data_IF_759916779448
#
_entry.id   IF_759916779448
#
_cell.length_a   1.000
_cell.length_b   1.000
_cell.length_c   1.000
_cell.angle_alpha   90.00
_cell.angle_beta   90.00
_cell.angle_gamma   90.00
#
_symmetry.space_group_name_H-M   'P 1'
#
loop_
_entity.id
_entity.type
_entity.pdbx_description
1 polymer ?
#
# COMPACT_ATOMS: atom_id res chain seq x y z
N UNK A 1 -74.50 -11.87 -0.76
CA UNK A 1 -73.48 -11.42 -0.17
C UNK A 1 -72.72 -12.90 0.84
N UNK A 2 -71.15 -12.89 0.35
CA UNK A 2 -69.96 -12.00 0.76
C UNK A 2 -68.76 -12.63 -0.12
N UNK A 3 -68.20 -11.62 -0.88
CA UNK A 3 -67.09 -12.08 -1.94
C UNK A 3 -66.10 -12.02 -1.32
N UNK A 4 -65.03 -13.21 -2.29
CA UNK A 4 -63.62 -13.32 -2.15
C UNK A 4 -62.66 -12.12 -3.16
N UNK A 5 -62.31 -11.33 -2.87
CA UNK A 5 -60.76 -10.75 -3.84
C UNK A 5 -60.41 -11.67 -4.17
N UNK A 6 -59.78 -11.56 -5.72
CA UNK A 6 -58.62 -11.61 -6.31
C UNK A 6 -57.46 -10.91 -5.48
N UNK A 7 -56.53 -11.51 -5.26
CA UNK A 7 -55.33 -11.12 -4.69
C UNK A 7 -54.25 -11.34 -5.56
N UNK A 8 -53.80 -10.35 -6.66
CA UNK A 8 -52.81 -10.22 -7.50
C UNK A 8 -51.26 -11.14 -6.52
N UNK A 9 -50.40 -11.98 -7.72
CA UNK A 9 -49.45 -12.45 -7.34
C UNK A 9 -48.44 -11.20 -7.46
N UNK A 10 -47.84 -10.99 -5.89
CA UNK A 10 -46.38 -9.67 -6.01
C UNK A 10 -45.62 -11.29 -5.46
N UNK A 11 -44.52 -10.92 -6.32
CA UNK A 11 -43.01 -11.86 -6.44
C UNK A 11 -42.59 -10.97 -5.31
N UNK A 12 -41.96 -11.70 -4.49
CA UNK A 12 -40.99 -11.10 -3.73
C UNK A 12 -39.33 -10.26 -3.86
N UNK A 13 -39.90 -9.39 -3.45
CA UNK A 13 -38.38 -8.30 -4.22
C UNK A 13 -37.28 -9.21 -3.57
N UNK A 14 -36.35 -9.30 -4.34
CA UNK A 14 -34.89 -9.81 -4.18
C UNK A 14 -34.40 -9.26 -3.42
N UNK A 15 -33.50 -9.34 -2.30
CA UNK A 15 -33.01 -8.80 -1.46
C UNK A 15 -31.68 -8.47 -2.31
N UNK A 16 -31.33 -7.27 -1.68
CA UNK A 16 -29.45 -6.87 -2.33
C UNK A 16 -28.60 -7.83 -1.99
N UNK A 17 -27.80 -8.18 -2.31
CA UNK A 17 -26.24 -9.12 -2.32
C UNK A 17 -26.12 -8.62 -1.36
N UNK A 18 -26.02 -9.32 -0.94
CA UNK A 18 -25.59 -9.52 0.81
C UNK A 18 -24.12 -9.58 0.46
N UNK A 19 -22.91 -7.89 1.08
CA UNK A 19 -22.14 -7.91 0.59
C UNK A 19 -21.11 -8.75 1.55
N UNK A 20 -20.77 -9.78 0.70
CA UNK A 20 -19.83 -10.17 1.13
C UNK A 20 -18.78 -9.98 2.37
N UNK A 21 -18.90 -10.10 3.79
CA UNK A 21 -18.00 -9.76 4.98
C UNK A 21 -16.56 -10.39 4.70
N UNK A 22 -15.41 -9.45 4.61
CA UNK A 22 -14.08 -9.97 4.70
C UNK A 22 -14.43 -10.97 5.68
N UNK A 23 -13.18 -12.13 5.39
CA UNK A 23 -13.03 -13.06 6.53
C UNK A 23 -12.41 -12.56 7.74
N UNK A 24 -13.05 -12.56 8.50
CA UNK A 24 -12.17 -12.11 10.41
C UNK A 24 -10.67 -12.40 10.11
N UNK A 25 -9.93 -13.07 9.64
CA UNK A 25 -8.59 -13.27 9.59
C UNK A 25 -7.86 -11.58 8.56
N UNK A 26 -8.51 -10.87 8.23
CA UNK A 26 -8.32 -9.37 7.82
C UNK A 26 -8.19 -8.37 8.83
N UNK A 27 -8.85 -8.46 10.13
CA UNK A 27 -9.01 -7.69 11.22
C UNK A 27 -7.86 -7.19 11.35
N UNK A 28 -6.67 -8.18 11.40
CA UNK A 28 -5.28 -7.42 12.29
C UNK A 28 -4.22 -6.30 11.20
N UNK A 29 -4.91 -6.64 9.94
CA UNK A 29 -4.35 -5.26 8.72
C UNK A 29 -4.79 -4.34 9.12
N UNK A 30 -6.52 -4.41 9.17
CA UNK A 30 -7.35 -3.15 9.50
C UNK A 30 -7.11 -2.73 11.37
N UNK A 31 -6.55 -3.49 11.83
CA UNK A 31 -6.29 -2.49 13.38
C UNK A 31 -4.89 -2.20 13.29
N UNK A 32 -4.22 -2.46 12.58
CA UNK A 32 -2.71 -1.64 12.78
C UNK A 32 -2.93 -0.60 11.25
N UNK A 33 -4.08 -0.62 10.91
CA UNK A 33 -4.31 0.86 9.71
C UNK A 33 -4.96 1.66 10.59
N UNK A 34 -5.40 1.50 11.65
CA UNK A 34 -6.24 2.83 12.31
C UNK A 34 -5.41 3.49 12.63
N UNK A 35 -4.46 3.50 12.82
CA UNK A 35 -3.02 4.43 13.55
C UNK A 35 -2.37 5.06 12.33
N UNK A 36 -2.08 4.64 11.54
CA UNK A 36 -1.21 5.23 10.50
C UNK A 36 -1.89 6.92 9.85
N UNK A 37 -1.97 7.94 10.23
CA UNK A 37 -2.02 9.61 9.77
C UNK A 37 -2.23 9.31 8.01
N UNK A 38 -1.36 8.40 7.85
CA UNK A 38 -1.14 8.20 6.40
C UNK A 38 -2.06 7.29 5.71
N UNK A 39 -2.88 6.40 6.10
CA UNK A 39 -3.95 6.23 6.23
C UNK A 39 -5.11 6.44 6.09
N UNK A 40 -5.53 7.58 7.23
CA UNK A 40 -6.49 7.83 7.04
C UNK A 40 -6.82 8.93 6.15
N UNK A 41 -5.63 9.35 5.56
CA UNK A 41 -6.15 10.53 4.02
C UNK A 41 -5.99 9.35 2.74
N UNK A 42 -5.88 8.03 2.59
CA UNK A 42 -6.19 7.55 1.76
C UNK A 42 -7.75 6.51 1.80
N UNK A 43 -8.10 7.35 2.91
CA UNK A 43 -9.98 6.91 3.18
C UNK A 43 -10.86 7.41 1.78
N UNK A 44 -10.83 6.28 1.28
CA UNK A 44 -11.81 6.49 -0.52
C UNK A 44 -13.29 6.96 -0.21
N UNK A 45 -13.15 7.97 -0.26
CA UNK A 45 -14.92 8.86 -0.48
C UNK A 45 -15.07 8.70 -1.86
N UNK A 46 -15.27 6.91 -2.09
CA UNK A 46 -16.36 7.20 -3.71
C UNK A 46 -18.14 7.45 -3.40
N UNK A 47 -18.19 8.59 -3.73
CA UNK A 47 -18.80 9.35 -4.40
C UNK A 47 -18.74 10.83 -5.03
N UNK A 48 -19.34 10.40 -6.41
CA UNK A 48 -20.01 11.43 -7.18
C UNK A 48 -18.96 12.37 -7.96
N UNK A 49 -19.03 12.31 -9.00
CA UNK A 49 -18.50 13.83 -9.72
C UNK A 49 -18.62 15.10 -9.45
N UNK A 50 -17.03 15.65 -9.22
CA UNK A 50 -17.18 16.79 -8.94
C UNK A 50 -15.98 17.56 -9.09
N UNK A 51 -15.69 18.67 -10.22
CA UNK A 51 -14.49 19.74 -9.87
C UNK A 51 -13.56 19.51 -8.86
N UNK A 52 -11.99 19.80 -8.71
CA UNK A 52 -11.24 20.26 -7.38
C UNK A 52 -10.91 21.39 -7.45
N UNK A 53 -11.87 22.45 -6.99
CA UNK A 53 -11.16 24.27 -6.89
C UNK A 53 -10.16 24.14 -6.01
N UNK A 54 -8.89 24.60 -6.16
CA UNK A 54 -7.64 24.63 -5.30
C UNK A 54 -8.12 26.22 -4.46
N UNK A 55 -7.92 26.18 -3.48
CA UNK A 55 -8.09 26.88 -2.18
C UNK A 55 -6.86 27.30 -1.63
N UNK A 56 -6.63 28.77 -2.31
CA UNK A 56 -5.48 29.12 -2.02
C UNK A 56 -5.19 29.85 -0.67
N UNK A 57 -4.64 28.85 0.74
CA UNK A 57 -4.43 29.53 1.91
C UNK A 57 -3.11 30.79 2.03
N UNK A 58 -3.37 31.96 2.44
CA UNK A 58 -2.54 32.98 2.35
C UNK A 58 -1.71 33.03 3.95
N UNK A 59 -0.54 33.14 3.65
CA UNK A 59 -0.14 33.51 4.42
C UNK A 59 0.06 34.98 4.94
N UNK A 60 0.70 35.48 6.52
CA UNK A 60 -0.42 36.08 7.20
C UNK A 60 0.32 37.54 6.51
N UNK A 61 -0.49 38.50 6.97
CA UNK A 61 0.00 40.10 6.55
C UNK A 61 0.91 40.88 7.68
N UNK A 62 1.60 41.77 6.71
CA UNK A 62 2.74 42.67 7.24
C UNK A 62 2.15 43.93 7.91
N UNK A 63 2.66 44.11 9.34
CA UNK A 63 2.48 45.42 9.76
C UNK A 63 3.36 47.00 8.97
N UNK A 64 3.15 48.06 8.69
CA UNK A 64 3.63 48.85 7.72
C UNK A 64 4.61 50.00 8.94
N UNK A 65 5.73 50.41 8.88
CA UNK A 65 5.81 51.97 9.53
C UNK A 65 6.44 52.39 8.31
N UNK A 66 6.12 53.88 7.65
CA UNK A 66 6.86 54.44 6.71
C UNK A 66 8.00 55.31 7.57
N UNK A 67 8.99 55.46 6.64
CA UNK A 67 9.73 57.13 6.35
C UNK A 67 10.02 57.26 5.15
N UNK A 68 9.95 58.75 4.29
CA UNK A 68 10.15 59.14 3.27
C UNK A 68 12.23 59.39 3.30
N UNK A 69 12.01 59.44 1.85
CA UNK A 69 12.83 60.72 0.72
C UNK A 69 13.19 60.29 -0.61
N UNK A 70 12.91 61.22 -1.39
CA UNK A 70 13.25 62.16 -2.57
C UNK A 70 14.59 61.23 -3.19
N UNK A 71 14.30 61.20 -4.34
CA UNK A 71 14.50 62.11 -5.54
C UNK A 71 14.90 61.25 -6.95
N UNK A 72 14.34 62.08 -8.09
CA UNK A 72 15.10 62.40 -9.54
C UNK A 72 15.55 60.96 -10.37
N UNK A 73 14.74 60.72 -11.42
CA UNK A 73 15.56 61.10 -12.71
C UNK A 73 15.22 59.95 -13.79
N UNK A 74 13.83 60.30 -14.64
CA UNK A 74 14.64 60.17 -16.45
C UNK A 74 14.53 58.75 -16.89
N UNK A 75 13.78 58.55 -17.18
CA UNK A 75 13.47 57.18 -18.99
C UNK A 75 14.46 57.20 -19.55
N UNK A 76 14.54 55.57 -20.12
CA UNK A 76 14.74 55.25 -21.51
C UNK A 76 13.95 53.94 -21.59
N UNK A 77 13.43 54.00 -22.52
CA UNK A 77 13.10 52.94 -23.45
C UNK A 77 13.72 52.28 -24.43
N UNK A 78 14.36 50.69 -24.23
CA UNK A 78 14.84 49.97 -24.95
C UNK A 78 14.21 48.78 -25.13
N UNK A 79 13.38 48.37 -26.79
CA UNK A 79 12.52 46.99 -26.90
C UNK A 79 13.50 46.14 -26.82
N UNK A 80 13.75 44.86 -26.66
CA UNK A 80 14.41 43.69 -27.00
C UNK A 80 13.23 42.73 -26.95
N UNK A 81 13.47 42.14 -27.78
CA UNK A 81 12.45 40.77 -28.53
C UNK A 81 13.11 39.65 -27.81
N UNK A 82 11.87 38.80 -27.50
CA UNK A 82 12.35 37.28 -27.36
C UNK A 82 12.97 36.91 -25.59
N UNK A 83 11.84 36.67 -25.05
CA UNK A 83 11.71 35.65 -23.85
C UNK A 83 10.30 35.15 -23.99
N UNK A 84 10.00 34.48 -24.90
CA UNK A 84 9.73 33.10 -24.85
C UNK A 84 10.45 31.74 -24.48
N UNK A 85 11.20 32.05 -23.58
CA UNK A 85 11.71 31.23 -22.73
C UNK A 85 11.06 30.30 -22.28
N UNK A 86 10.81 29.52 -23.05
CA UNK A 86 10.63 27.65 -22.40
C UNK A 86 10.54 27.33 -20.86
N UNK A 87 8.74 27.68 -21.05
CA UNK A 87 8.23 27.07 -19.69
C UNK A 87 8.14 25.60 -20.35
N UNK A 88 9.69 25.18 -20.03
CA UNK A 88 9.57 23.72 -19.98
C UNK A 88 8.34 23.38 -18.96
N UNK A 89 7.17 23.21 -19.10
CA UNK A 89 6.34 22.20 -18.26
C UNK A 89 7.47 21.06 -17.88
N UNK A 90 7.78 20.77 -16.70
CA UNK A 90 8.77 19.17 -16.23
C UNK A 90 7.32 18.53 -16.68
N UNK A 91 7.09 17.80 -17.43
CA UNK A 91 6.16 16.46 -17.75
C UNK A 91 6.04 15.81 -16.45
N UNK A 92 5.47 15.56 -15.53
CA UNK A 92 5.55 14.92 -14.28
C UNK A 92 5.75 13.39 -14.71
N UNK A 93 7.21 13.20 -14.07
CA UNK A 93 8.07 11.50 -14.93
C UNK A 93 7.05 10.85 -14.07
N UNK A 94 6.15 10.06 -15.01
CA UNK A 94 4.91 8.82 -14.68
C UNK A 94 5.91 7.79 -13.85
N UNK A 95 6.28 7.57 -13.10
CA UNK A 95 6.94 6.43 -12.92
C UNK A 95 5.87 4.98 -13.12
N UNK A 96 6.53 4.59 -14.39
CA UNK A 96 6.06 2.83 -14.96
C UNK A 96 6.58 1.66 -13.95
N UNK A 97 5.66 0.84 -13.08
CA UNK A 97 5.90 -0.01 -12.56
C UNK A 97 6.25 -0.95 -12.90
N UNK A 98 5.98 -1.45 -14.31
CA UNK A 98 6.54 -2.19 -14.91
C UNK A 98 7.44 -2.50 -15.45
N UNK A 99 8.41 -1.37 -15.75
CA UNK A 99 9.41 -1.00 -16.44
C UNK A 99 11.02 -1.57 -15.54
N UNK A 100 10.19 -1.25 -14.19
CA UNK A 100 11.58 -2.03 -13.32
C UNK A 100 11.29 -3.71 -12.94
N UNK A 101 12.15 -4.47 -12.78
CA UNK A 101 12.23 -6.01 -12.99
C UNK A 101 11.98 -6.38 -11.83
N UNK A 102 10.93 -7.73 -11.48
CA UNK A 102 10.85 -7.74 -10.11
C UNK A 102 12.10 -8.74 -9.70
N UNK A 103 12.98 -8.73 -9.92
CA UNK A 103 14.43 -9.06 -9.12
C UNK A 103 14.91 -7.96 -8.61
N UNK A 104 14.61 -6.55 -9.22
CA UNK A 104 14.95 -5.06 -8.95
C UNK A 104 14.14 -4.87 -7.99
N UNK A 105 12.82 -4.73 -7.86
CA UNK A 105 12.17 -4.81 -7.22
C UNK A 105 12.79 -5.34 -5.66
N UNK A 106 12.29 -6.58 -5.80
CA UNK A 106 12.87 -7.88 -4.71
C UNK A 106 13.86 -7.22 -3.95
N UNK A 107 15.32 -6.39 -4.91
CA UNK A 107 16.94 -6.76 -4.24
C UNK A 107 16.37 -5.50 -3.74
N UNK A 108 15.83 -4.09 -4.32
CA UNK A 108 15.60 -2.88 -3.18
C UNK A 108 15.12 -2.96 -1.93
N UNK A 109 13.46 -3.99 -1.38
CA UNK A 109 12.94 -3.97 -0.58
C UNK A 109 13.84 -4.34 0.25
N UNK A 110 14.61 -5.61 -0.37
CA UNK A 110 15.32 -6.37 0.56
C UNK A 110 16.67 -5.57 1.18
N UNK A 111 17.07 -4.23 0.24
CA UNK A 111 18.11 -3.62 0.60
C UNK A 111 17.91 -2.51 1.89
N UNK A 112 16.35 -2.48 1.37
CA UNK A 112 15.65 -1.36 2.48
C UNK A 112 15.56 -2.13 3.70
N UNK A 113 14.77 -3.30 4.23
CA UNK A 113 14.40 -3.87 4.71
C UNK A 113 15.52 -3.84 5.82
N UNK A 114 17.15 -4.60 5.48
CA UNK A 114 17.88 -4.92 5.80
C UNK A 114 18.21 -4.09 7.40
N UNK A 115 18.23 -3.26 7.05
CA UNK A 115 19.09 -2.00 8.15
C UNK A 115 17.82 -1.50 9.22
N UNK A 116 16.20 -1.79 8.98
CA UNK A 116 15.68 -1.69 10.04
C UNK A 116 15.20 -2.89 10.73
N UNK A 117 15.77 -4.21 10.09
CA UNK A 117 15.36 -5.49 11.00
C UNK A 117 16.96 -5.44 11.85
N UNK A 118 17.92 -5.13 11.09
CA UNK A 118 19.10 -5.34 12.15
C UNK A 118 19.40 -3.72 13.04
N UNK A 119 18.20 -3.18 13.13
CA UNK A 119 18.22 -1.83 14.27
C UNK A 119 17.52 -2.47 15.40
N UNK A 120 16.88 -3.39 15.26
CA UNK A 120 16.00 -4.26 16.29
C UNK A 120 16.97 -4.70 17.16
N UNK A 121 16.59 -3.94 18.47
CA UNK A 121 17.14 -4.33 19.62
C UNK A 121 16.50 -5.16 20.28
N UNK A 122 17.30 -6.60 21.27
CA UNK A 122 16.49 -7.30 22.00
C UNK A 122 15.25 -7.21 23.31
N UNK A 123 15.76 -5.83 23.87
CA UNK A 123 14.80 -5.37 24.47
C UNK A 123 13.31 -4.97 23.76
N UNK A 124 13.50 -3.97 23.17
CA UNK A 124 12.54 -4.03 22.19
C UNK A 124 11.31 -5.07 22.16
N UNK A 125 12.23 -6.18 21.69
CA UNK A 125 11.37 -7.56 21.40
C UNK A 125 10.70 -7.86 22.94
N UNK A 126 11.47 -8.11 24.32
CA UNK A 126 11.28 -8.78 25.31
C UNK A 126 9.94 -7.78 26.01
N UNK A 127 10.31 -6.43 25.56
CA UNK A 127 8.87 -5.90 26.46
C UNK A 127 7.54 -5.88 25.80
N UNK A 128 7.49 -6.59 24.73
CA UNK A 128 5.87 -6.97 23.50
C UNK A 128 5.58 -4.97 23.69
N UNK A 129 6.51 -4.30 23.55
CA UNK A 129 6.40 -2.64 23.73
C UNK A 129 5.37 -2.19 21.93
N UNK A 130 5.60 -3.12 20.81
CA UNK A 130 4.99 -2.39 20.05
C UNK A 130 3.51 -2.32 19.86
N UNK A 131 3.03 -3.02 20.29
CA UNK A 131 1.15 -2.69 20.88
C UNK A 131 1.03 -2.10 22.33
N UNK A 132 1.65 -1.39 22.57
CA UNK A 132 1.47 -0.65 23.69
C UNK A 132 1.26 1.24 23.10
N UNK A 133 0.93 2.18 23.65
CA UNK A 133 0.67 3.59 24.02
C UNK A 133 1.88 4.16 23.79
N UNK A 134 3.35 3.79 24.26
CA UNK A 134 4.45 4.64 24.13
C UNK A 134 5.13 3.42 23.47
N UNK A 135 4.61 2.86 22.21
CA UNK A 135 5.16 1.60 20.90
C UNK A 135 6.53 2.60 20.48
N UNK A 136 6.41 4.01 20.38
CA UNK A 136 7.67 4.52 19.51
C UNK A 136 8.66 5.09 20.49
N UNK A 137 8.62 5.00 21.41
CA UNK A 137 9.60 5.07 22.77
C UNK A 137 10.53 3.95 23.20
N UNK A 138 9.56 3.07 23.15
CA UNK A 138 9.36 1.23 24.27
C UNK A 138 10.02 0.12 22.92
N UNK A 139 9.59 0.59 21.64
CA UNK A 139 10.07 -0.51 20.33
C UNK A 139 10.32 0.25 18.86
N UNK A 140 11.24 1.27 19.25
CA UNK A 140 10.84 2.25 17.88
C UNK A 140 11.10 1.74 16.45
N UNK A 141 12.38 0.29 16.79
CA UNK A 141 12.85 -0.01 15.47
C UNK A 141 11.78 -1.44 14.96
N UNK A 142 11.12 -2.26 15.65
CA UNK A 142 9.97 -3.08 15.53
C UNK A 142 8.73 -2.77 15.13
N UNK A 143 8.63 -1.13 16.02
CA UNK A 143 7.83 -0.35 14.79
C UNK A 143 7.58 0.47 13.69
N UNK A 144 9.19 0.68 13.43
CA UNK A 144 9.64 0.69 12.31
C UNK A 144 9.62 0.00 11.13
N UNK A 145 10.16 -1.71 11.56
CA UNK A 145 9.59 -2.86 10.67
C UNK A 145 8.58 -3.09 10.66
N UNK A 146 7.27 -3.30 11.22
CA UNK A 146 5.80 -2.73 11.11
C UNK A 146 5.49 -2.06 10.38
N UNK A 147 5.70 -0.38 10.14
CA UNK A 147 5.67 0.11 8.92
C UNK A 147 5.97 -0.14 7.97
N UNK A 148 7.75 -0.99 7.35
CA UNK A 148 7.78 -1.18 6.21
C UNK A 148 6.81 -1.88 5.55
N UNK A 149 6.38 -3.10 6.82
CA UNK A 149 6.00 -4.14 6.38
C UNK A 149 4.26 -3.57 5.30
N UNK A 150 4.00 -2.77 6.26
CA UNK A 150 2.56 -1.95 6.19
C UNK A 150 2.61 -0.93 4.31
N UNK A 151 3.63 -0.27 4.43
CA UNK A 151 4.30 0.48 3.65
C UNK A 151 4.07 -0.83 2.10
N UNK A 152 5.05 -1.92 2.24
CA UNK A 152 4.81 -2.87 0.80
C UNK A 152 3.69 -3.24 1.04
N UNK A 153 2.85 -3.60 1.44
CA UNK A 153 1.19 -4.18 1.36
C UNK A 153 0.36 -3.19 0.82
N UNK A 154 0.68 -1.50 1.14
CA UNK A 154 -0.40 -0.80 0.53
C UNK A 154 -0.06 -0.48 -1.04
N UNK A 155 1.81 -0.53 -1.15
CA UNK A 155 2.21 -0.09 -2.46
C UNK A 155 2.04 -0.65 -3.14
N UNK A 156 1.76 -2.08 -3.04
CA UNK A 156 1.29 -3.78 -3.96
C UNK A 156 -0.17 -3.16 -4.17
N UNK A 157 -1.20 -2.94 -3.32
CA UNK A 157 -2.45 -2.94 -3.39
C UNK A 157 -2.66 -1.59 -4.34
N UNK A 158 -2.24 -0.17 -3.95
CA UNK A 158 -1.74 0.94 -4.40
C UNK A 158 -1.77 0.64 -6.09
N UNK A 159 -0.91 0.23 -6.62
CA UNK A 159 -0.64 0.11 -7.72
C UNK A 159 -1.28 -0.61 -8.63
N UNK A 160 -1.64 -2.25 -8.25
CA UNK A 160 -2.75 -2.64 -8.50
C UNK A 160 -3.74 -2.07 -9.05
N UNK A 161 -4.74 -1.39 -7.80
CA UNK A 161 -5.70 -0.27 -8.31
C UNK A 161 -5.55 0.70 -9.38
N UNK A 162 -4.41 1.19 -9.17
CA UNK A 162 -4.15 2.53 -9.87
C UNK A 162 -4.07 2.33 -11.42
N UNK A 163 -3.78 1.19 -12.04
CA UNK A 163 -3.61 0.55 -13.12
C UNK A 163 -4.82 0.74 -14.17
N UNK A 164 -4.46 1.63 -15.39
CA UNK A 164 -5.64 2.37 -16.09
C UNK A 164 -6.23 1.10 -17.09
N UNK A 165 -5.61 0.12 -17.27
CA UNK A 165 -6.91 -1.07 -17.83
C UNK A 165 -6.19 -2.33 -17.09
N UNK A 166 -7.67 -3.05 -17.54
CA UNK A 166 -8.12 -4.20 -16.99
C UNK A 166 -6.71 -5.01 -17.52
N UNK A 167 -6.34 -4.86 -18.82
CA UNK A 167 -4.59 -5.83 -19.09
C UNK A 167 -3.20 -4.96 -18.50
N UNK A 168 -3.38 -4.08 -18.21
CA UNK A 168 -2.24 -3.86 -17.45
C UNK A 168 -2.61 -3.89 -16.25
N UNK A 169 -3.33 -4.37 -15.75
CA UNK A 169 -3.76 -3.92 -13.81
C UNK A 169 -3.15 -5.98 -13.83
N UNK A 170 -3.46 -6.70 -15.12
CA UNK A 170 -3.69 -8.16 -14.70
C UNK A 170 -1.65 -7.98 -15.28
N UNK A 171 -1.07 -7.28 -15.88
CA UNK A 171 0.47 -7.24 -15.97
C UNK A 171 1.25 -6.88 -14.43
N UNK A 172 0.85 -5.53 -13.80
CA UNK A 172 1.21 -5.11 -12.46
C UNK A 172 1.15 -6.68 -11.45
N UNK A 173 -0.43 -7.03 -11.90
CA UNK A 173 -0.25 -8.23 -10.86
C UNK A 173 0.50 -9.47 -10.94
N UNK A 174 0.48 -10.06 -12.18
CA UNK A 174 1.51 -10.54 -12.58
C UNK A 174 2.61 -10.37 -12.01
N UNK A 175 3.26 -9.29 -11.80
CA UNK A 175 4.66 -8.45 -11.94
C UNK A 175 5.12 -8.50 -10.49
N UNK A 176 3.61 -8.43 -9.34
CA UNK A 176 3.57 -8.62 -8.11
C UNK A 176 4.12 -10.21 -7.52
N UNK A 177 3.51 -10.90 -8.21
CA UNK A 177 3.00 -12.33 -7.93
C UNK A 177 4.79 -13.01 -8.36
N UNK A 178 5.61 -12.01 -9.23
CA UNK A 178 7.60 -12.91 -9.62
C UNK A 178 7.87 -12.45 -8.66
N UNK A 179 7.83 -10.91 -8.08
CA UNK A 179 8.68 -9.97 -7.61
C UNK A 179 8.51 -10.73 -5.86
N UNK A 180 7.45 -11.38 -5.51
CA UNK A 180 7.01 -11.89 -3.91
C UNK A 180 7.83 -13.47 -4.59
N UNK A 181 7.86 -14.31 -5.28
CA UNK A 181 8.94 -15.04 -5.77
C UNK A 181 10.35 -14.60 -5.93
N UNK A 182 10.45 -13.73 -6.35
CA UNK A 182 12.18 -13.09 -5.90
C UNK A 182 12.33 -13.34 -4.62
N UNK A 183 11.33 -12.19 -3.61
CA UNK A 183 11.34 -12.17 -2.25
C UNK A 183 11.84 -13.53 -1.43
N UNK A 184 11.00 -14.69 -2.03
CA UNK A 184 11.11 -16.03 -1.46
C UNK A 184 12.62 -16.39 -2.00
N UNK A 185 13.00 -16.39 -3.26
CA UNK A 185 14.37 -16.67 -3.46
C UNK A 185 15.31 -16.21 -2.42
N UNK A 186 15.51 -14.72 -2.09
CA UNK A 186 15.73 -14.20 -1.17
C UNK A 186 15.78 -14.29 0.28
N UNK A 187 15.07 -15.37 0.73
CA UNK A 187 14.69 -15.31 1.86
C UNK A 187 14.10 -14.09 2.90
N UNK A 188 13.59 -13.18 2.17
CA UNK A 188 12.91 -12.03 2.66
C UNK A 188 11.21 -12.67 3.19
N UNK A 189 11.30 -13.15 4.06
CA UNK A 189 10.01 -13.46 4.47
C UNK A 189 9.08 -12.58 4.98
N UNK A 190 9.88 -11.74 5.59
CA UNK A 190 9.29 -10.25 5.52
C UNK A 190 8.09 -9.65 4.89
N UNK A 191 9.21 -9.23 4.03
CA UNK A 191 8.60 -8.39 2.01
C UNK A 191 7.49 -9.46 1.86
N UNK A 192 8.27 -10.85 1.49
CA UNK A 192 6.71 -11.83 1.12
C UNK A 192 5.76 -11.91 2.00
N UNK A 193 5.80 -12.01 2.60
CA UNK A 193 4.27 -12.05 4.06
C UNK A 193 3.83 -10.61 3.80
N UNK A 194 4.25 -9.56 3.20
CA UNK A 194 3.80 -8.00 2.76
C UNK A 194 3.07 -8.57 1.48
N UNK A 195 3.53 -8.77 0.44
CA UNK A 195 3.50 -8.46 -0.53
C UNK A 195 2.17 -9.83 -1.04
N UNK A 196 2.18 -11.01 -0.29
CA UNK A 196 1.10 -12.13 -0.09
C UNK A 196 0.35 -11.67 0.18
N UNK A 197 0.20 -10.81 1.50
CA UNK A 197 -1.05 -10.02 1.81
C UNK A 197 -2.05 -9.37 1.39
N UNK A 198 -0.93 -8.46 1.01
CA UNK A 198 -1.31 -7.23 -0.12
C UNK A 198 -2.36 -7.87 -1.86
N UNK A 199 -1.59 -8.95 -1.79
CA UNK A 199 -2.29 -9.55 -3.30
C UNK A 199 -3.67 -10.37 -2.15
N UNK A 200 -3.83 -11.18 -1.11
CA UNK A 200 -4.98 -11.83 -0.63
C UNK A 200 -6.27 -10.36 0.41
N UNK A 201 -5.20 -9.09 0.08
CA UNK A 201 -6.68 -8.60 0.82
C UNK A 201 -7.62 -8.36 -0.07
N UNK A 202 -8.57 -7.67 0.68
CA UNK A 202 -10.19 -7.55 0.07
C UNK A 202 -10.23 -6.50 -1.23
N UNK A 203 -9.38 -5.55 -1.55
CA UNK A 203 -9.74 -4.71 -2.62
C UNK A 203 -9.11 -5.76 -3.49
N UNK A 204 -8.21 -6.69 -3.55
CA UNK A 204 -7.36 -7.46 -4.70
C UNK A 204 -8.38 -8.64 -4.80
N UNK A 205 -8.03 -9.33 -4.12
CA UNK A 205 -8.97 -10.85 -4.20
C UNK A 205 -10.30 -10.69 -4.78
N UNK A 206 -11.08 -10.45 -4.71
CA UNK A 206 -12.29 -9.40 -5.49
C UNK A 206 -12.18 -8.97 -6.75
N UNK A 207 -11.08 -8.85 -6.95
CA UNK A 207 -10.49 -8.61 -8.55
C UNK A 207 -10.59 -9.90 -9.90
N UNK A 208 -11.78 -11.00 -9.82
CA UNK A 208 -11.82 -11.54 -10.51
C UNK A 208 -11.88 -11.94 -12.26
N UNK A 209 -11.85 -10.28 -12.55
CA UNK A 209 -11.50 -10.50 -13.89
C UNK A 209 -9.94 -10.70 -14.40
N UNK A 210 -9.48 -9.83 -13.70
CA UNK A 210 -8.12 -9.65 -13.41
C UNK A 210 -6.79 -10.79 -13.05
N UNK A 211 -7.76 -11.75 -11.88
CA UNK A 211 -7.06 -13.00 -11.61
C UNK A 211 -7.66 -14.03 -12.88
N UNK A 212 -8.44 -13.75 -13.66
CA UNK A 212 -8.65 -14.61 -14.70
C UNK A 212 -8.06 -14.34 -15.81
N UNK A 213 -6.70 -13.49 -15.89
CA UNK A 213 -6.36 -13.07 -16.92
C UNK A 213 -4.60 -13.20 -16.73
N UNK A 214 -4.57 -13.58 -15.76
CA UNK A 214 -3.23 -14.62 -15.01
C UNK A 214 -2.77 -15.77 -15.88
N UNK A 215 -1.28 -16.26 -16.13
CA UNK A 215 -0.99 -16.97 -16.46
C UNK A 215 -1.12 -18.47 -16.09
N UNK A 216 -1.41 -19.69 -16.09
CA UNK A 216 -1.51 -20.54 -15.23
C UNK A 216 -0.15 -20.61 -14.11
N UNK A 217 1.18 -20.65 -14.93
CA UNK A 217 2.01 -20.35 -14.23
C UNK A 217 2.32 -19.32 -13.05
N UNK A 218 1.47 -17.87 -13.35
CA UNK A 218 1.63 -17.04 -12.23
C UNK A 218 0.87 -17.37 -11.39
N UNK A 219 -0.24 -18.04 -11.38
CA UNK A 219 -1.46 -18.73 -10.61
C UNK A 219 -0.66 -19.79 -9.65
N UNK A 220 -0.32 -21.07 -10.00
CA UNK A 220 0.55 -21.78 -9.88
C UNK A 220 1.85 -21.38 -8.66
N UNK A 221 2.26 -20.51 -9.22
CA UNK A 221 3.02 -19.66 -8.14
C UNK A 221 2.78 -19.22 -7.08
N UNK A 222 1.54 -18.46 -7.52
CA UNK A 222 0.97 -17.57 -5.90
C UNK A 222 0.86 -18.37 -5.29
N UNK A 223 -0.39 -19.47 -5.43
CA UNK A 223 -0.17 -20.44 -4.76
C UNK A 223 0.18 -21.30 -3.52
N UNK A 224 1.29 -21.69 -4.75
CA UNK A 224 2.56 -21.90 -4.01
C UNK A 224 3.13 -21.01 -2.64
N UNK A 225 2.94 -19.67 -2.58
CA UNK A 225 3.34 -19.24 -2.01
C UNK A 225 2.21 -18.64 -1.04
N UNK A 226 1.03 -18.49 -1.12
CA UNK A 226 0.01 -18.91 0.07
C UNK A 226 0.47 -19.97 0.72
N UNK A 227 1.39 -20.65 -0.35
CA UNK A 227 0.71 -21.85 0.96
C UNK A 227 1.58 -22.15 1.76
N UNK A 228 2.71 -22.00 1.69
CA UNK A 228 4.39 -21.60 2.47
C UNK A 228 4.24 -20.49 3.30
N UNK A 229 3.09 -19.56 3.19
CA UNK A 229 2.97 -18.53 4.05
C UNK A 229 1.73 -18.80 4.92
N UNK A 230 1.02 -20.23 5.39
CA UNK A 230 -0.27 -20.31 5.46
C UNK A 230 -0.05 -20.04 6.74
N UNK A 231 -1.31 -19.09 7.67
CA UNK A 231 -1.36 -19.20 9.09
C UNK A 231 -2.04 -20.33 9.65
N UNK A 232 -2.37 -21.71 8.84
CA UNK A 232 -2.22 -22.83 9.29
C UNK A 232 -1.21 -23.44 10.23
N UNK A 233 -1.94 -24.29 11.39
CA UNK A 233 -1.22 -24.92 12.45
C UNK A 233 0.23 -23.65 13.38
N UNK A 234 -0.90 -22.15 13.34
CA UNK A 234 0.42 -20.94 13.49
C UNK A 234 1.49 -21.20 12.86
N UNK A 235 1.02 -21.29 11.40
CA UNK A 235 2.31 -20.46 10.76
C UNK A 235 3.32 -22.20 10.87
N UNK A 236 3.42 -23.52 10.86
CA UNK A 236 3.89 -24.04 11.01
C UNK A 236 4.63 -24.37 9.53
N UNK A 237 4.50 -24.30 8.36
CA UNK A 237 5.11 -24.40 7.06
C UNK A 237 6.49 -23.09 7.22
N UNK A 238 5.43 -21.97 7.24
CA UNK A 238 6.77 -20.93 7.37
C UNK A 238 8.11 -21.18 8.51
N UNK A 239 7.57 -21.89 9.83
CA UNK A 239 8.49 -22.06 10.69
C UNK A 239 9.24 -23.24 10.52
N UNK A 240 8.68 -24.58 9.40
CA UNK A 240 9.68 -25.65 8.86
C UNK A 240 10.38 -25.24 8.14
N UNK A 241 10.30 -24.00 7.30
CA UNK A 241 10.72 -23.25 6.44
C UNK A 241 12.04 -22.73 6.75
N UNK A 242 11.67 -21.63 7.76
CA UNK A 242 12.84 -20.79 8.30
C UNK A 242 13.88 -21.79 9.00
N UNK A 243 13.41 -22.92 9.84
CA UNK A 243 14.31 -23.78 10.26
C UNK A 243 14.73 -24.79 9.98
N UNK A 244 14.93 -24.67 8.32
CA UNK A 244 16.07 -25.86 7.77
C UNK A 244 16.56 -24.55 6.45
N UNK A 245 16.87 -23.08 6.92
CA UNK A 245 17.68 -21.88 6.73
C UNK A 245 18.75 -21.93 7.19
N UNK A 246 19.09 -23.19 7.87
CA UNK A 246 20.94 -23.25 8.76
C UNK A 246 21.64 -22.39 8.86
N UNK A 247 22.13 -22.17 7.96
CA UNK A 247 23.36 -21.48 7.08
C UNK A 247 23.05 -19.77 5.87
N UNK A 248 21.49 -19.91 5.89
CA UNK A 248 21.39 -18.63 4.84
C UNK A 248 20.84 -17.55 5.46
N UNK A 249 21.51 -16.59 4.66
CA UNK A 249 20.77 -15.00 5.13
C UNK A 249 19.34 -14.97 5.32
N UNK A 250 18.94 -14.71 6.09
CA UNK A 250 16.81 -14.66 6.10
C UNK A 250 16.67 -13.33 7.27
N UNK A 251 15.51 -12.95 5.93
CA UNK A 251 14.57 -11.72 7.04
C UNK A 251 13.47 -12.44 7.84
N UNK A 252 13.17 -12.54 8.63
CA UNK A 252 11.80 -14.02 9.33
C UNK A 252 10.62 -12.32 9.28
N UNK A 253 9.36 -13.19 9.25
CA UNK A 253 8.31 -12.38 9.39
C UNK A 253 8.02 -12.35 10.69
N UNK A 254 7.79 -11.34 11.72
CA UNK A 254 8.36 -10.57 12.99
C UNK A 254 6.62 -10.66 13.48
N UNK A 255 5.61 -11.08 12.50
CA UNK A 255 4.26 -10.82 13.24
C UNK A 255 3.57 -12.12 14.33
N UNK A 256 4.98 -12.97 14.37
CA UNK A 256 5.09 -13.71 15.57
C UNK A 256 6.13 -14.07 16.58
N UNK A 257 6.55 -12.79 16.95
CA UNK A 257 7.78 -12.46 17.86
C UNK A 257 6.50 -12.89 19.27
N UNK A 258 5.38 -12.43 20.02
CA UNK A 258 4.62 -13.01 20.30
C UNK A 258 5.04 -14.16 21.37
N UNK A 259 5.56 -15.32 20.56
CA UNK A 259 5.38 -16.71 21.56
C UNK A 259 6.69 -17.45 21.83
N UNK A 260 7.95 -16.05 21.76
CA UNK A 260 9.10 -16.96 22.35
C UNK A 260 9.54 -16.24 23.59
#
# INVERSE_FOLDING_TARGET
>A
MKGRGEARSGAPAASPPSLVRPPRSQEWLFSCLGDDPAAVNAGLKINGVGSMDLMNGQSSSVNIAATASEKSSSSESLSDKGSAELKKSFDAVVFDVLKVTPEEYAGQITLMDVPVFKAIQPEELASCGWNKKEKYSSAPNAVAFTRRFNHVSFWVVREILHAQTLKIRAEVLSHYIKTAKKLYELNNLHALMAVVSGLQSAPIFRLTKTWALLSRKDKATFEKLEYVMSKEDNYKRLRDYISSLKMTPCIPYLGKLKYF
#
